data_IF_197344386976
#
_entry.id   IF_197344386976
#
_cell.length_a   1.000
_cell.length_b   1.000
_cell.length_c   1.000
_cell.angle_alpha   90.00
_cell.angle_beta   90.00
_cell.angle_gamma   90.00
#
_symmetry.space_group_name_H-M   'P 1'
#
loop_
_entity.id
_entity.type
_entity.pdbx_description
1 polymer ?
#
# COMPACT_ATOMS: atom_id res chain seq x y z
N UNK A 1 -6.08 6.92 -35.98
CA UNK A 1 -6.71 6.90 -34.89
C UNK A 1 -5.50 6.70 -33.70
N UNK A 2 -4.79 7.56 -33.81
CA UNK A 2 -3.37 7.35 -33.35
C UNK A 2 -3.50 9.10 -32.64
N UNK A 3 -2.48 8.54 -31.27
CA UNK A 3 -2.50 9.62 -30.13
C UNK A 3 -3.07 10.26 -29.19
N UNK A 4 -4.04 9.14 -28.30
CA UNK A 4 -4.62 9.45 -27.30
C UNK A 4 -4.03 10.15 -26.18
N UNK A 5 -1.92 9.72 -26.32
CA UNK A 5 -1.78 9.85 -25.24
C UNK A 5 -0.60 11.16 -25.59
N UNK A 6 -1.32 12.35 -25.03
CA UNK A 6 -0.23 13.89 -25.16
C UNK A 6 -0.34 14.50 -24.22
N UNK A 7 0.45 15.78 -23.98
CA UNK A 7 0.24 17.12 -23.67
C UNK A 7 -0.90 17.76 -23.89
N UNK A 8 -1.70 18.15 -23.42
CA UNK A 8 -2.81 18.81 -23.43
C UNK A 8 -3.14 20.40 -23.01
N UNK A 9 -2.94 21.55 -24.22
CA UNK A 9 -2.92 22.90 -23.20
C UNK A 9 -4.18 23.25 -22.36
N UNK A 10 -3.86 23.33 -20.86
CA UNK A 10 -4.92 23.62 -20.49
C UNK A 10 -6.23 24.83 -20.31
N UNK A 11 -5.44 25.35 -21.51
CA UNK A 11 -6.46 26.59 -21.88
C UNK A 11 -7.42 25.93 -22.67
N UNK A 12 -7.89 25.01 -23.03
CA UNK A 12 -9.11 24.01 -23.99
C UNK A 12 -10.46 24.12 -23.33
N UNK A 13 -11.42 24.33 -23.71
CA UNK A 13 -12.55 24.18 -23.15
C UNK A 13 -13.17 22.42 -22.80
N UNK A 14 -13.54 22.34 -21.53
CA UNK A 14 -13.45 21.14 -20.85
C UNK A 14 -14.77 20.35 -21.94
N UNK A 15 -15.70 21.07 -22.74
CA UNK A 15 -16.60 20.06 -23.74
C UNK A 15 -15.87 19.54 -24.94
N UNK A 16 -15.04 19.99 -25.00
CA UNK A 16 -13.86 19.75 -25.99
C UNK A 16 -13.12 18.37 -25.67
N UNK A 17 -13.41 17.55 -24.55
CA UNK A 17 -12.61 16.81 -24.27
C UNK A 17 -13.57 15.86 -23.92
N UNK A 18 -14.79 16.14 -23.70
CA UNK A 18 -16.30 14.83 -23.51
C UNK A 18 -15.85 13.52 -24.27
N UNK A 19 -14.97 13.20 -25.01
CA UNK A 19 -14.73 11.86 -25.67
C UNK A 19 -13.30 11.46 -25.53
N UNK A 20 -12.74 12.32 -24.32
CA UNK A 20 -11.49 11.63 -23.36
C UNK A 20 -11.51 12.01 -21.83
N UNK A 21 -10.59 11.75 -21.56
CA UNK A 21 -10.28 11.39 -20.20
C UNK A 21 -8.52 12.24 -19.75
N UNK A 22 -8.36 13.33 -19.12
CA UNK A 22 -6.92 13.61 -19.04
C UNK A 22 -6.78 13.13 -17.49
N UNK A 23 -5.19 12.99 -17.69
CA UNK A 23 -4.54 13.27 -16.61
C UNK A 23 -3.46 13.79 -15.86
N UNK A 24 -3.48 14.28 -15.01
CA UNK A 24 -3.08 15.47 -14.68
C UNK A 24 -1.92 14.86 -13.21
N UNK A 25 -0.72 14.35 -14.01
CA UNK A 25 0.66 13.97 -13.72
C UNK A 25 1.10 14.80 -12.96
N UNK A 26 1.49 14.86 -11.52
CA UNK A 26 2.14 15.37 -10.40
C UNK A 26 3.28 15.01 -10.13
N UNK A 27 4.81 16.24 -9.83
CA UNK A 27 5.84 15.64 -10.33
C UNK A 27 6.26 14.11 -8.72
N UNK A 28 5.66 14.11 -8.14
CA UNK A 28 5.64 12.87 -7.19
C UNK A 28 5.35 11.55 -7.62
N UNK A 29 4.83 11.49 -8.77
CA UNK A 29 4.72 10.16 -9.35
C UNK A 29 3.67 9.41 -9.39
N UNK A 30 2.53 10.78 -8.86
CA UNK A 30 0.76 10.40 -8.56
C UNK A 30 0.22 11.26 -9.33
N UNK A 31 -0.80 10.84 -9.54
CA UNK A 31 -1.71 11.96 -10.36
C UNK A 31 -3.28 11.77 -10.03
N UNK A 32 -3.95 12.79 -11.03
CA UNK A 32 -5.48 13.08 -11.06
C UNK A 32 -6.25 12.82 -12.36
N UNK A 33 -6.68 11.63 -12.32
CA UNK A 33 -7.44 11.12 -13.54
C UNK A 33 -9.01 12.06 -13.22
N UNK A 34 -8.99 12.65 -14.28
CA UNK A 34 -10.35 13.66 -14.76
C UNK A 34 -11.33 12.76 -16.07
N UNK A 35 -12.23 12.75 -15.90
CA UNK A 35 -13.44 12.23 -17.12
C UNK A 35 -14.28 13.37 -17.50
N UNK A 36 -14.80 13.87 -18.33
CA UNK A 36 -16.16 14.66 -18.42
C UNK A 36 -16.76 14.29 -19.32
N UNK A 37 -18.14 14.78 -18.54
CA UNK A 37 -19.56 14.50 -19.34
C UNK A 37 -20.07 15.79 -19.64
N UNK A 38 -20.43 15.63 -20.81
CA UNK A 38 -21.39 16.82 -21.25
C UNK A 38 -22.88 16.56 -21.19
N UNK A 39 -23.66 17.04 -20.36
CA UNK A 39 -25.39 16.91 -20.65
C UNK A 39 -25.73 18.21 -21.01
N UNK A 40 -27.06 18.28 -21.48
CA UNK A 40 -28.00 19.34 -21.79
C UNK A 40 -29.30 18.55 -21.61
N UNK A 41 -29.90 19.41 -20.48
CA UNK A 41 -31.23 19.00 -19.68
C UNK A 41 -31.85 20.37 -20.27
N UNK A 42 -32.91 20.14 -20.95
CA UNK A 42 -33.65 21.50 -20.77
C UNK A 42 -32.71 22.68 -21.54
N UNK A 43 -32.31 22.79 -22.94
CA UNK A 43 -31.30 23.80 -22.71
C UNK A 43 -30.28 24.28 -21.69
N UNK A 44 -30.21 24.04 -20.30
CA UNK A 44 -29.19 23.88 -19.42
C UNK A 44 -27.84 23.43 -20.00
N UNK A 45 -27.01 23.88 -20.56
CA UNK A 45 -25.65 23.02 -20.65
C UNK A 45 -24.60 23.03 -19.51
N UNK A 46 -24.60 21.75 -19.05
CA UNK A 46 -22.97 21.18 -18.25
C UNK A 46 -22.37 20.80 -18.46
N UNK A 47 -21.38 20.32 -17.18
CA UNK A 47 -20.17 19.56 -17.39
C UNK A 47 -20.33 18.95 -15.99
N UNK A 48 -20.04 17.33 -16.17
CA UNK A 48 -19.95 16.69 -14.92
C UNK A 48 -18.58 16.01 -15.02
N UNK A 49 -18.17 16.85 -13.66
CA UNK A 49 -16.34 15.96 -13.81
C UNK A 49 -16.17 14.59 -12.87
N UNK A 50 -16.01 14.20 -13.13
CA UNK A 50 -15.69 12.74 -12.50
C UNK A 50 -14.06 12.89 -12.25
N UNK A 51 -13.37 12.71 -10.86
CA UNK A 51 -12.12 12.79 -10.73
C UNK A 51 -11.58 11.44 -9.59
N UNK A 52 -10.65 11.18 -9.86
CA UNK A 52 -10.27 10.18 -8.91
C UNK A 52 -8.79 10.07 -9.38
N UNK A 53 -8.39 10.10 -7.67
CA UNK A 53 -6.43 10.36 -7.18
C UNK A 53 -6.13 9.24 -7.39
N UNK A 54 -4.54 9.09 -7.91
CA UNK A 54 -4.35 7.55 -7.93
C UNK A 54 -3.67 7.41 -6.41
N UNK A 55 -3.26 8.26 -5.47
CA UNK A 55 -3.02 8.10 -4.17
C UNK A 55 -3.93 7.15 -3.55
N UNK A 56 -5.69 7.63 -3.75
CA UNK A 56 -6.53 6.79 -3.42
C UNK A 56 -7.63 6.61 -4.14
N UNK A 57 -7.30 5.32 -5.29
CA UNK A 57 -7.73 4.86 -6.27
C UNK A 57 -8.87 4.18 -6.15
N UNK A 58 -9.50 4.06 -5.17
CA UNK A 58 -10.69 3.40 -4.62
C UNK A 58 -12.38 4.83 -4.89
N UNK A 59 -11.86 5.95 -4.56
CA UNK A 59 -12.57 7.01 -3.95
C UNK A 59 -12.42 7.81 -5.49
N UNK A 60 -14.16 8.15 -5.93
CA UNK A 60 -14.02 8.57 -7.08
C UNK A 60 -14.95 10.05 -7.00
N UNK A 61 -14.49 11.15 -6.99
CA UNK A 61 -15.58 12.41 -6.55
C UNK A 61 -15.64 12.88 -7.87
N UNK A 62 -17.29 13.32 -7.70
CA UNK A 62 -17.46 13.95 -8.82
C UNK A 62 -17.87 15.54 -8.53
N UNK A 63 -18.18 16.39 -9.58
CA UNK A 63 -18.66 18.06 -9.49
C UNK A 63 -19.34 18.49 -10.80
N UNK A 64 -20.45 19.35 -10.34
CA UNK A 64 -20.76 20.29 -11.67
C UNK A 64 -19.92 21.17 -12.20
N UNK A 65 -19.46 21.38 -13.48
CA UNK A 65 -18.87 22.87 -14.06
C UNK A 65 -19.61 23.03 -15.17
N UNK A 66 -19.52 24.65 -15.32
CA UNK A 66 -20.86 25.48 -16.28
C UNK A 66 -19.70 24.57 -17.97
N UNK A 67 -20.61 24.95 -18.91
CA UNK A 67 -20.42 24.03 -20.02
C UNK A 67 -19.30 25.16 -20.88
N UNK A 68 -18.95 25.79 -20.28
CA UNK A 68 -17.91 26.92 -21.10
C UNK A 68 -16.28 26.45 -19.74
N UNK A 69 -16.22 25.98 -19.20
CA UNK A 69 -15.58 26.05 -18.03
C UNK A 69 -14.13 25.46 -18.81
N UNK A 70 -13.15 26.28 -18.65
CA UNK A 70 -11.49 25.98 -19.17
C UNK A 70 -11.50 24.75 -18.42
N UNK A 71 -10.53 24.26 -18.74
CA UNK A 71 -9.62 22.83 -18.15
C UNK A 71 -9.06 23.52 -17.26
N UNK A 72 -8.13 24.56 -17.16
CA UNK A 72 -7.84 25.26 -15.95
C UNK A 72 -9.20 25.96 -14.31
N UNK A 73 -9.90 25.78 -14.82
CA UNK A 73 -11.28 26.32 -13.81
C UNK A 73 -11.18 24.97 -13.06
N UNK A 74 -10.74 23.49 -13.60
CA UNK A 74 -11.41 22.60 -13.08
C UNK A 74 -10.02 21.89 -12.57
N UNK A 75 -9.05 22.31 -13.21
CA UNK A 75 -7.45 21.65 -12.31
C UNK A 75 -7.63 21.94 -10.79
N UNK A 76 -6.70 21.42 -10.20
CA UNK A 76 -6.52 21.56 -8.34
C UNK A 76 -5.89 23.02 -8.72
N UNK A 77 -6.68 23.81 -7.62
CA UNK A 77 -5.75 25.04 -7.61
C UNK A 77 -4.35 25.38 -7.22
N UNK A 78 -3.24 25.78 -7.37
CA UNK A 78 -2.10 25.77 -6.35
C UNK A 78 -0.55 24.71 -7.10
N UNK A 79 0.23 26.26 -7.68
CA UNK A 79 1.30 25.91 -7.00
C UNK A 79 2.34 24.89 -7.96
N UNK A 80 1.98 23.56 -8.39
CA UNK A 80 3.10 22.38 -8.89
C UNK A 80 3.04 22.61 -10.00
N UNK A 81 4.35 21.95 -10.26
CA UNK A 81 4.59 21.68 -11.88
C UNK A 81 4.06 20.50 -12.24
N UNK A 82 2.65 20.83 -12.61
CA UNK A 82 1.85 19.38 -12.65
C UNK A 82 1.91 19.23 -14.49
N UNK A 83 1.83 17.98 -15.37
CA UNK A 83 1.78 17.94 -16.64
C UNK A 83 0.48 17.50 -16.72
N UNK A 84 -0.14 17.89 -17.97
CA UNK A 84 -1.93 17.53 -17.94
C UNK A 84 -1.53 16.85 -19.39
N UNK A 85 -2.18 15.21 -19.19
CA UNK A 85 -1.90 14.33 -20.50
C UNK A 85 -3.81 14.27 -20.63
N UNK A 86 -3.75 14.20 -22.02
CA UNK A 86 -4.66 13.48 -22.79
C UNK A 86 -4.82 11.64 -22.57
N UNK A 87 -5.58 11.10 -22.13
CA UNK A 87 -5.59 9.67 -22.12
C UNK A 87 -6.91 9.03 -23.06
N UNK A 88 -6.99 7.82 -22.82
CA UNK A 88 -8.65 7.15 -23.27
C UNK A 88 -9.32 7.31 -21.84
N UNK A 89 -10.72 7.13 -22.45
CA UNK A 89 -11.41 6.92 -21.47
C UNK A 89 -11.29 5.71 -20.43
N UNK A 90 -11.50 6.06 -18.88
CA UNK A 90 -11.51 5.15 -18.06
C UNK A 90 -12.93 4.61 -17.79
N UNK A 91 -13.33 3.52 -17.36
CA UNK A 91 -13.91 2.45 -16.71
C UNK A 91 -13.70 1.99 -15.79
N UNK A 92 -15.00 1.73 -14.41
CA UNK A 92 -15.12 1.36 -13.31
C UNK A 92 -15.47 -0.49 -14.16
N UNK A 93 -15.65 -1.51 -13.48
CA UNK A 93 -15.40 -2.81 -13.46
C UNK A 93 -16.71 -3.49 -13.34
N UNK A 94 -17.75 -4.08 -14.15
CA UNK A 94 -18.76 -4.44 -13.25
C UNK A 94 -19.42 -4.80 -12.23
N UNK A 95 -18.10 -5.53 -11.64
CA UNK A 95 -18.14 -5.76 -9.56
C UNK A 95 -18.46 -4.97 -8.97
N UNK A 96 -17.41 -3.78 -9.02
CA UNK A 96 -17.56 -2.29 -8.76
C UNK A 96 -19.00 -1.36 -8.99
N UNK A 97 -19.81 -1.33 -10.08
CA UNK A 97 -20.84 -1.04 -10.20
C UNK A 97 -21.63 -2.01 -9.37
N UNK A 98 -21.67 -2.91 -9.63
CA UNK A 98 -22.65 -4.36 -9.02
C UNK A 98 -22.88 -3.66 -7.21
N UNK A 99 -21.26 -3.76 -6.46
CA UNK A 99 -21.34 -3.31 -4.94
C UNK A 99 -21.49 -1.88 -4.75
N UNK A 100 -21.58 -0.84 -5.29
CA UNK A 100 -22.20 0.52 -5.16
C UNK A 100 -23.62 0.57 -5.65
N UNK A 101 -24.19 -0.67 -6.25
CA UNK A 101 -25.55 -0.88 -6.44
C UNK A 101 -26.68 -1.80 -4.98
N UNK A 102 -25.95 -2.71 -4.56
CA UNK A 102 -26.08 -3.25 -3.42
C UNK A 102 -25.66 -2.33 -1.97
N UNK A 103 -25.05 -1.34 -1.98
CA UNK A 103 -24.55 -0.60 -1.02
C UNK A 103 -25.65 0.14 -0.90
N UNK A 104 -25.93 1.13 -2.29
CA UNK A 104 -27.32 1.76 -2.35
C UNK A 104 -28.84 1.47 -1.91
N UNK A 105 -28.84 -0.01 -2.66
CA UNK A 105 -30.09 -0.64 -2.23
C UNK A 105 -29.88 -1.10 0.06
N UNK A 106 -28.99 -1.42 0.08
CA UNK A 106 -28.43 -1.55 1.86
C UNK A 106 -29.11 -0.18 2.39
N UNK A 107 -28.79 0.93 2.34
CA UNK A 107 -28.87 2.09 2.85
C UNK A 107 -30.18 2.19 2.56
N UNK A 108 -30.97 2.33 1.63
CA UNK A 108 -32.39 2.45 0.88
C UNK A 108 -32.94 2.14 1.85
N UNK A 109 -33.25 0.44 1.87
CA UNK A 109 -33.81 -0.48 2.88
C UNK A 109 -33.67 0.31 3.99
N UNK A 110 -32.55 0.21 5.10
CA UNK A 110 -32.50 0.91 6.32
C UNK A 110 -33.12 1.89 6.73
N UNK A 111 -33.35 3.05 4.99
CA UNK A 111 -34.13 4.21 5.21
C UNK A 111 -35.39 4.21 5.65
N UNK A 112 -35.94 3.29 4.64
CA UNK A 112 -37.49 2.42 4.37
C UNK A 112 -38.19 1.68 5.96
N UNK A 113 -37.04 1.11 6.26
CA UNK A 113 -37.26 -0.06 7.43
C UNK A 113 -37.04 0.27 8.77
N UNK A 114 -35.73 1.55 8.77
CA UNK A 114 -35.66 2.04 10.18
C UNK A 114 -36.36 3.24 10.48
N UNK A 115 -37.36 4.06 9.49
CA UNK A 115 -37.70 4.97 9.97
C UNK A 115 -38.91 4.50 10.58
N UNK A 116 -39.77 3.15 10.21
CA UNK A 116 -40.62 2.66 10.76
C UNK A 116 -40.38 2.74 12.61
N UNK A 117 -39.33 2.10 12.39
CA UNK A 117 -38.78 1.63 13.91
C UNK A 117 -38.56 2.54 14.91
N UNK A 118 -38.26 3.77 14.06
CA UNK A 118 -37.98 5.39 15.24
C UNK A 118 -39.24 5.89 15.27
N UNK A 119 -40.72 5.07 14.79
CA UNK A 119 -41.99 5.89 15.11
C UNK A 119 -42.30 6.58 13.94
N UNK A 120 -42.08 6.70 12.81
CA UNK A 120 -42.69 7.37 11.94
C UNK A 120 -43.65 6.59 10.88
N UNK A 121 -44.55 7.51 10.15
CA UNK A 121 -45.38 6.82 9.52
C UNK A 121 -45.22 5.67 8.66
N UNK A 122 -45.71 4.88 7.81
CA UNK A 122 -45.38 4.03 6.90
C UNK A 122 -45.91 4.95 5.13
N UNK A 123 -46.21 6.40 5.62
CA UNK A 123 -46.57 6.88 4.13
C UNK A 123 -45.22 8.11 4.22
N UNK A 124 -44.85 8.64 5.71
CA UNK A 124 -43.91 9.17 5.76
C UNK A 124 -42.28 8.48 5.22
N UNK A 125 -41.92 7.19 5.63
CA UNK A 125 -41.26 6.30 5.19
C UNK A 125 -40.96 6.24 3.82
N UNK A 126 -42.27 5.32 2.93
CA UNK A 126 -42.35 5.49 1.66
C UNK A 126 -41.49 7.08 1.13
N UNK A 127 -42.07 8.15 1.33
CA UNK A 127 -41.70 9.55 1.03
C UNK A 127 -40.66 9.78 1.27
N UNK A 128 -39.78 9.58 2.31
CA UNK A 128 -38.59 9.86 2.22
C UNK A 128 -37.39 8.95 1.56
N UNK A 129 -38.02 7.61 1.48
CA UNK A 129 -36.96 6.36 0.61
C UNK A 129 -37.31 6.44 -1.03
N UNK A 130 -38.28 7.16 -1.09
CA UNK A 130 -38.20 7.74 -2.58
C UNK A 130 -37.59 8.86 -3.24
N UNK A 131 -37.27 9.87 -2.11
CA UNK A 131 -36.26 11.26 -2.04
C UNK A 131 -34.99 10.45 -1.96
N UNK A 132 -35.11 9.77 -1.13
CA UNK A 132 -33.21 8.90 -0.45
C UNK A 132 -32.88 8.64 -1.50
N UNK A 133 -33.30 7.50 -2.79
CA UNK A 133 -32.93 6.50 -3.53
C UNK A 133 -31.66 7.08 -5.01
N UNK A 134 -32.53 8.22 -5.34
CA UNK A 134 -32.14 9.14 -6.38
C UNK A 134 -30.86 9.83 -5.73
N UNK A 135 -30.55 10.49 -4.53
CA UNK A 135 -29.81 11.28 -3.83
C UNK A 135 -28.50 10.55 -3.64
N UNK A 136 -29.11 9.18 -3.02
CA UNK A 136 -27.86 8.01 -2.81
C UNK A 136 -27.59 7.80 -4.04
N UNK A 137 -28.02 7.81 -5.64
CA UNK A 137 -27.14 7.09 -6.58
C UNK A 137 -26.33 8.15 -6.84
N UNK A 138 -26.95 9.42 -6.50
CA UNK A 138 -25.71 10.89 -7.21
C UNK A 138 -24.98 11.13 -5.89
N UNK A 139 -25.27 11.42 -4.82
CA UNK A 139 -24.28 11.38 -4.00
C UNK A 139 -23.04 10.32 -3.17
N UNK A 140 -23.38 9.02 -3.26
CA UNK A 140 -22.94 7.50 -2.47
C UNK A 140 -21.72 7.62 -3.49
N UNK A 141 -20.87 8.21 -2.85
CA UNK A 141 -18.83 7.32 -3.72
C UNK A 141 -19.07 6.24 -4.69
N UNK A 142 -18.30 6.42 -5.95
CA UNK A 142 -18.34 5.32 -6.54
C UNK A 142 -16.92 4.87 -6.10
N UNK A 143 -17.43 3.15 -5.29
CA UNK A 143 -16.20 2.26 -4.78
C UNK A 143 -15.92 1.93 -6.12
N UNK A 144 -14.78 1.15 -5.48
CA UNK A 144 -13.56 0.28 -6.71
C UNK A 144 -12.73 0.90 -7.63
N UNK A 145 -11.78 -0.21 -7.97
CA UNK A 145 -10.52 0.66 -8.82
C UNK A 145 -11.15 1.00 -10.12
N UNK A 146 -10.42 2.32 -10.80
CA UNK A 146 -10.56 2.41 -12.15
C UNK A 146 -9.74 1.99 -13.53
N UNK A 147 -10.14 1.31 -14.35
CA UNK A 147 -9.63 0.57 -15.24
C UNK A 147 -9.50 2.03 -16.77
N UNK A 148 -8.40 2.16 -17.17
CA UNK A 148 -7.63 2.83 -18.42
C UNK A 148 -8.07 2.09 -19.82
N UNK A 149 -8.68 1.68 -20.79
CA UNK A 149 -9.04 1.07 -21.71
C UNK A 149 -8.06 1.66 -22.64
N UNK A 150 -6.80 0.97 -22.41
CA UNK A 150 -5.16 0.76 -23.35
C UNK A 150 -5.60 0.68 -24.76
N UNK A 151 -5.07 0.92 -26.09
CA UNK A 151 -5.34 0.06 -27.15
C UNK A 151 -4.56 -1.18 -27.46
N UNK A 152 -3.35 -1.11 -26.34
CA UNK A 152 -2.39 -2.21 -26.08
C UNK A 152 -2.71 -3.17 -25.70
N UNK A 153 -3.66 -3.31 -25.01
CA UNK A 153 -4.14 -4.86 -24.20
C UNK A 153 -3.42 -4.96 -22.73
N UNK A 154 -2.52 -3.70 -22.83
CA UNK A 154 -2.37 -3.43 -20.88
C UNK A 154 -3.55 -3.44 -20.36
N UNK A 155 -3.44 -3.82 -19.01
CA UNK A 155 -4.38 -3.44 -18.23
C UNK A 155 -4.24 -2.23 -17.23
N UNK A 156 -4.71 -1.11 -17.54
CA UNK A 156 -4.01 -0.04 -17.05
C UNK A 156 -5.20 0.56 -15.94
N UNK A 157 -4.35 0.55 -14.72
CA UNK A 157 -5.15 0.85 -13.35
C UNK A 157 -5.01 2.77 -13.29
N UNK A 158 -5.66 2.66 -11.84
CA UNK A 158 -4.67 4.38 -11.42
C UNK A 158 -3.41 3.80 -11.00
N UNK A 159 -3.08 2.82 -10.37
CA UNK A 159 -1.34 2.51 -9.97
C UNK A 159 -0.62 2.84 -10.56
N UNK A 160 -1.07 2.46 -11.99
CA UNK A 160 0.03 2.10 -13.14
C UNK A 160 0.12 3.17 -14.05
N UNK A 161 -0.85 4.10 -14.18
CA UNK A 161 -1.59 5.00 -15.62
C UNK A 161 -0.65 6.18 -15.32
N UNK A 162 0.00 6.80 -14.57
CA UNK A 162 1.01 7.78 -14.61
C UNK A 162 2.20 7.51 -15.10
N UNK A 163 3.05 6.07 -14.46
CA UNK A 163 4.40 5.70 -14.84
C UNK A 163 4.24 5.27 -16.70
N UNK A 164 2.30 4.69 -17.08
CA UNK A 164 2.84 4.32 -18.71
C UNK A 164 2.56 6.06 -19.00
N UNK A 165 2.09 6.80 -19.08
CA UNK A 165 2.00 8.19 -19.14
C UNK A 165 3.52 8.89 -19.83
N UNK A 166 4.40 8.73 -18.30
CA UNK A 166 5.14 9.47 -18.66
C UNK A 166 6.37 8.84 -19.64
N UNK A 167 6.59 7.48 -19.20
CA UNK A 167 7.24 6.74 -20.50
C UNK A 167 6.37 6.67 -21.63
N UNK A 168 5.59 6.66 -22.10
CA UNK A 168 4.97 7.14 -23.52
C UNK A 168 4.92 8.48 -23.79
N UNK A 169 5.10 9.55 -23.03
CA UNK A 169 5.50 10.31 -23.36
C UNK A 169 7.06 11.05 -23.49
N UNK A 170 7.95 10.32 -22.83
CA UNK A 170 9.33 10.34 -23.43
C UNK A 170 10.09 9.72 -24.06
N UNK A 171 8.55 8.81 -25.51
CA UNK A 171 9.15 8.52 -26.23
C UNK A 171 9.82 6.70 -26.03
N UNK A 172 9.63 6.28 -24.69
CA UNK A 172 9.96 4.62 -24.35
C UNK A 172 8.65 4.16 -25.34
N UNK A 173 9.05 2.55 -24.79
CA UNK A 173 7.87 1.76 -25.12
C UNK A 173 7.11 0.89 -23.87
N UNK A 174 6.56 1.28 -23.51
CA UNK A 174 6.16 1.05 -22.15
C UNK A 174 5.40 -0.43 -22.30
N UNK A 175 5.25 -1.16 -23.58
CA UNK A 175 4.92 -2.28 -24.10
C UNK A 175 5.47 -3.40 -22.46
N UNK A 176 6.40 -3.66 -21.99
CA UNK A 176 6.84 -4.21 -20.71
C UNK A 176 6.64 -3.68 -19.47
N UNK A 177 5.02 -3.14 -19.05
CA UNK A 177 4.90 -2.72 -18.07
C UNK A 177 4.42 -4.09 -17.53
N UNK A 178 4.68 -4.37 -16.16
CA UNK A 178 4.60 -5.80 -15.90
C UNK A 178 2.99 -5.17 -14.85
N UNK A 179 2.45 -6.46 -14.76
CA UNK A 179 1.12 -6.66 -14.53
C UNK A 179 1.18 -5.90 -12.89
N UNK A 180 1.88 -5.87 -12.07
CA UNK A 180 2.01 -5.74 -11.04
C UNK A 180 2.31 -3.74 -11.26
N UNK A 181 1.97 -3.35 -10.13
CA UNK A 181 1.69 -1.56 -10.30
C UNK A 181 3.66 -1.41 -9.44
N UNK A 182 4.23 -0.38 -10.34
CA UNK A 182 5.70 -0.58 -9.63
C UNK A 182 5.94 -0.18 -8.39
N UNK A 183 5.20 0.89 -8.23
CA UNK A 183 4.61 1.30 -6.51
C UNK A 183 4.56 -0.34 -5.45
N UNK A 184 3.43 -1.21 -6.27
CA UNK A 184 3.32 -2.49 -5.35
C UNK A 184 4.43 -3.42 -5.17
N UNK A 185 5.35 -3.50 -5.84
CA UNK A 185 6.60 -4.30 -6.20
C UNK A 185 7.67 -3.65 -5.01
N UNK A 186 7.86 -2.45 -4.84
CA UNK A 186 8.78 -1.52 -3.83
C UNK A 186 8.18 -1.78 -2.55
N UNK A 187 6.58 -1.79 -2.87
CA UNK A 187 6.42 -1.95 -0.84
C UNK A 187 6.09 -3.23 -0.92
N UNK A 188 5.93 -4.28 -1.81
CA UNK A 188 6.32 -5.47 -1.11
C UNK A 188 7.93 -6.21 -1.48
N UNK A 189 8.89 -5.34 -1.82
CA UNK A 189 10.34 -5.37 -1.55
C UNK A 189 10.78 -5.26 -0.16
N UNK A 190 10.33 -4.01 0.57
CA UNK A 190 10.29 -3.90 1.95
C UNK A 190 9.72 -4.54 2.92
N UNK A 191 8.70 -5.02 2.92
CA UNK A 191 7.74 -6.13 3.05
C UNK A 191 8.37 -7.57 3.08
N UNK A 192 9.21 -7.94 2.00
CA UNK A 192 9.90 -8.99 2.24
C UNK A 192 11.20 -8.79 3.40
N UNK A 193 11.91 -7.94 3.40
CA UNK A 193 12.93 -7.55 3.95
C UNK A 193 12.64 -7.62 5.56
N UNK A 194 10.77 -7.39 6.00
CA UNK A 194 10.57 -7.14 7.33
C UNK A 194 10.15 -8.52 7.78
N UNK A 195 9.63 -9.08 6.88
CA UNK A 195 9.53 -10.62 7.33
C UNK A 195 10.57 -11.38 7.62
N UNK A 196 11.79 -11.21 6.61
CA UNK A 196 12.91 -11.85 6.80
C UNK A 196 13.56 -11.56 8.24
N UNK A 197 13.36 -10.81 8.40
CA UNK A 197 13.87 -9.69 9.59
C UNK A 197 13.52 -10.40 10.70
N UNK A 198 12.24 -9.99 10.99
CA UNK A 198 11.25 -11.28 11.53
C UNK A 198 11.29 -12.73 12.02
N UNK A 199 11.68 -13.37 10.92
CA UNK A 199 12.23 -14.56 10.64
C UNK A 199 12.92 -15.13 11.91
N UNK A 200 14.29 -14.04 11.23
CA UNK A 200 15.76 -14.08 11.75
C UNK A 200 15.26 -14.03 13.27
N UNK A 201 14.79 -13.22 13.47
CA UNK A 201 14.14 -13.05 15.10
C UNK A 201 13.22 -14.28 15.56
N UNK A 202 12.63 -14.65 15.16
CA UNK A 202 11.95 -16.05 16.09
C UNK A 202 13.14 -17.22 16.02
N UNK A 203 14.42 -17.15 15.15
CA UNK A 203 15.42 -18.10 14.87
C UNK A 203 16.31 -17.88 16.27
N UNK A 204 15.98 -19.02 17.43
CA UNK A 204 16.75 -18.65 18.55
C UNK A 204 18.38 -18.41 18.48
N UNK A 205 18.72 -20.43 17.37
CA UNK A 205 20.26 -20.26 17.29
C UNK A 205 20.65 -19.21 16.44
N UNK A 206 19.83 -18.69 15.44
CA UNK A 206 20.71 -17.65 15.06
C UNK A 206 20.83 -16.28 15.90
N UNK A 207 19.56 -15.95 17.02
CA UNK A 207 20.23 -14.58 17.60
C UNK A 207 21.16 -15.00 18.87
N UNK A 208 21.60 -16.72 18.86
CA UNK A 208 22.79 -16.75 20.00
C UNK A 208 23.92 -16.45 19.23
N UNK A 209 24.10 -16.95 18.08
CA UNK A 209 25.21 -17.22 17.10
C UNK A 209 25.44 -15.61 16.52
N UNK A 210 24.80 -14.84 16.37
CA UNK A 210 24.88 -13.41 15.54
C UNK A 210 24.08 -12.44 16.59
N UNK A 211 24.65 -12.19 17.82
CA UNK A 211 23.69 -11.44 18.38
C UNK A 211 23.62 -9.86 18.00
N UNK A 212 24.71 -9.33 17.30
CA UNK A 212 24.86 -8.20 17.12
C UNK A 212 23.87 -7.89 16.09
N UNK A 213 23.03 -8.74 15.29
CA UNK A 213 22.35 -8.32 14.40
C UNK A 213 20.06 -8.04 14.80
N UNK A 214 20.65 -8.25 16.35
CA UNK A 214 19.38 -7.70 17.13
C UNK A 214 19.94 -7.15 18.37
N UNK A 215 21.10 -6.37 18.06
CA UNK A 215 20.77 -5.24 19.69
C UNK A 215 21.21 -3.94 18.50
N UNK A 216 19.97 -2.87 19.20
CA UNK A 216 20.13 -1.88 18.85
C UNK A 216 21.17 -0.83 18.84
N UNK A 217 21.78 -1.22 19.89
CA UNK A 217 23.22 -0.37 20.22
C UNK A 217 24.07 -0.59 18.92
N UNK A 218 24.30 -1.36 18.46
CA UNK A 218 25.17 -2.10 17.43
C UNK A 218 24.86 -0.76 16.00
N UNK A 219 25.69 -0.41 15.90
CA UNK A 219 26.00 1.01 14.61
C UNK A 219 25.26 0.45 13.37
N UNK A 220 25.42 -0.82 12.87
CA UNK A 220 24.97 -1.25 11.53
C UNK A 220 23.53 -1.40 11.95
N UNK A 221 23.30 -2.52 12.71
CA UNK A 221 21.75 -2.63 13.38
C UNK A 221 20.92 -1.93 13.44
N UNK A 222 21.43 -0.38 14.17
CA UNK A 222 20.65 0.72 14.53
C UNK A 222 20.18 1.42 13.30
N UNK A 223 21.09 1.88 12.18
CA UNK A 223 20.95 2.21 11.09
C UNK A 223 19.77 1.47 10.49
N UNK A 224 19.78 0.34 10.40
CA UNK A 224 19.19 -0.60 9.97
C UNK A 224 17.03 -0.75 10.02
N UNK A 225 17.59 -0.59 11.80
CA UNK A 225 16.12 -0.75 12.58
C UNK A 225 15.58 0.60 12.34
N UNK A 226 16.40 2.05 12.38
CA UNK A 226 15.98 3.51 12.20
C UNK A 226 15.58 3.44 10.75
N UNK A 227 15.83 2.91 9.38
CA UNK A 227 15.16 2.95 8.50
C UNK A 227 13.74 2.01 8.16
N UNK A 228 13.90 1.17 9.03
CA UNK A 228 12.94 0.10 9.27
C UNK A 228 11.42 1.00 9.82
N UNK A 229 11.60 1.49 11.15
CA UNK A 229 10.99 2.52 11.57
C UNK A 229 10.35 3.91 10.49
N UNK A 230 11.20 4.01 10.15
CA UNK A 230 11.03 5.15 8.43
C UNK A 230 9.89 4.37 7.93
N UNK A 231 10.34 3.18 7.41
CA UNK A 231 9.39 2.50 6.00
C UNK A 231 7.96 2.16 7.02
N UNK A 232 7.86 1.62 7.92
CA UNK A 232 6.95 1.39 9.05
C UNK A 232 5.43 2.36 8.86
N UNK A 233 6.61 3.97 9.27
CA UNK A 233 5.63 5.15 9.79
C UNK A 233 5.00 5.80 8.06
N UNK A 234 5.68 5.87 6.97
CA UNK A 234 5.68 6.46 6.02
C UNK A 234 5.53 5.83 4.44
N UNK A 235 6.22 4.75 4.42
CA UNK A 235 6.05 4.06 2.88
C UNK A 235 4.75 4.58 2.33
N UNK A 236 3.92 4.32 2.75
CA UNK A 236 2.62 4.33 2.08
C UNK A 236 2.34 5.98 1.74
N UNK A 237 2.37 6.94 2.41
CA UNK A 237 2.27 8.07 1.40
C UNK A 237 3.20 8.44 1.19
N UNK A 238 4.70 7.95 0.69
CA UNK A 238 5.98 8.64 0.16
C UNK A 238 6.15 8.91 -1.22
N UNK A 239 6.38 9.58 -2.18
CA UNK A 239 6.23 9.99 -4.07
C UNK A 239 7.13 8.55 -3.84
N UNK A 240 7.04 8.10 -5.56
CA UNK A 240 7.76 6.93 -5.65
C UNK A 240 8.84 6.89 -5.80
N UNK A 241 10.02 8.04 -6.34
CA UNK A 241 10.99 7.80 -6.25
C UNK A 241 11.96 7.79 -4.19
N UNK A 242 11.13 8.55 -3.94
CA UNK A 242 11.64 8.41 -2.40
C UNK A 242 11.54 7.18 -1.33
N UNK A 243 10.06 6.90 -1.85
CA UNK A 243 9.82 5.12 -1.46
C UNK A 243 10.64 4.31 -2.53
N UNK A 244 11.58 4.30 -3.21
CA UNK A 244 12.53 3.21 -4.00
C UNK A 244 13.86 3.28 -3.39
N UNK A 245 14.21 5.21 -2.88
CA UNK A 245 15.26 5.27 -2.01
C UNK A 245 15.39 4.78 -0.86
N UNK A 246 14.07 4.80 -0.30
CA UNK A 246 13.93 4.11 1.42
C UNK A 246 14.35 2.52 0.86
N UNK A 247 13.62 1.90 -0.03
CA UNK A 247 13.53 0.42 -0.28
C UNK A 247 15.31 0.35 -0.43
N UNK A 248 15.75 0.88 -0.70
CA UNK A 248 17.27 0.64 -1.31
C UNK A 248 18.40 0.77 -0.02
N UNK A 249 18.11 2.17 0.78
CA UNK A 249 18.32 2.42 1.93
C UNK A 249 18.30 1.09 3.20
N UNK A 250 16.80 0.50 3.14
CA UNK A 250 16.48 -0.73 3.98
C UNK A 250 17.13 -1.88 3.53
N UNK A 251 17.49 -2.17 2.17
CA UNK A 251 18.08 -3.23 1.77
C UNK A 251 19.77 -3.19 2.39
N UNK A 252 20.22 -2.24 1.77
CA UNK A 252 21.30 -1.97 2.04
C UNK A 252 22.37 -2.24 3.05
N UNK A 253 21.26 -1.20 4.49
CA UNK A 253 21.57 -1.33 5.92
C UNK A 253 21.05 -2.63 6.22
N UNK A 254 20.28 -3.82 5.35
CA UNK A 254 20.45 -4.93 6.44
C UNK A 254 21.14 -5.62 6.16
N UNK A 255 21.39 -5.78 4.87
CA UNK A 255 22.44 -7.00 4.31
C UNK A 255 24.06 -6.27 5.04
N UNK A 256 24.52 -5.28 5.09
CA UNK A 256 25.50 -4.32 5.87
C UNK A 256 25.08 -4.58 7.59
N UNK A 257 24.14 -4.60 7.88
CA UNK A 257 23.99 -5.08 9.41
C UNK A 257 23.94 -7.26 9.33
N UNK A 258 23.48 -7.68 8.85
CA UNK A 258 24.09 -9.26 8.25
C UNK A 258 25.17 -9.55 8.53
N UNK A 259 25.99 -8.60 7.61
CA UNK A 259 27.06 -9.11 7.53
C UNK A 259 28.09 -8.59 8.70
N UNK A 260 27.86 -7.32 8.84
CA UNK A 260 28.07 -7.11 10.48
C UNK A 260 28.29 -8.30 11.69
N UNK A 261 26.82 -8.67 11.81
CA UNK A 261 26.48 -9.50 12.25
C UNK A 261 27.00 -11.22 12.76
N UNK A 262 27.55 -11.26 11.28
CA UNK A 262 28.29 -12.71 10.69
C UNK A 262 29.61 -12.94 11.01
N UNK A 263 30.20 -10.91 10.97
CA UNK A 263 31.84 -11.09 10.93
C UNK A 263 31.95 -11.11 12.21
N UNK A 264 31.39 -10.48 13.33
CA UNK A 264 31.18 -10.70 14.53
C UNK A 264 31.13 -11.42 15.38
N UNK A 265 29.93 -12.33 15.23
CA UNK A 265 29.69 -13.55 15.70
C UNK A 265 29.34 -13.34 17.12
N UNK A 266 29.61 -14.19 17.93
CA UNK A 266 29.56 -14.31 19.45
C UNK A 266 30.87 -13.22 20.16
N UNK A 267 31.38 -12.69 18.95
CA UNK A 267 32.48 -12.12 19.64
C UNK A 267 31.85 -10.28 20.12
N UNK A 268 30.93 -10.29 19.62
CA UNK A 268 29.89 -8.78 19.78
C UNK A 268 29.49 -8.92 21.41
N UNK A 269 29.30 -10.15 22.33
CA UNK A 269 28.65 -10.25 23.76
C UNK A 269 30.38 -9.85 24.48
N UNK A 270 29.79 -9.72 25.61
CA UNK A 270 30.71 -9.50 26.77
C UNK A 270 31.60 -10.44 27.07
N UNK A 271 32.77 -10.58 27.51
CA UNK A 271 33.78 -11.59 27.46
C UNK A 271 33.24 -12.44 28.49
N UNK A 272 32.95 -12.10 29.00
CA UNK A 272 32.44 -13.24 30.36
C UNK A 272 31.29 -13.99 30.05
N UNK A 273 30.86 -13.64 29.15
CA UNK A 273 29.59 -13.87 28.50
C UNK A 273 29.98 -15.07 27.15
N UNK A 274 30.38 -14.93 26.35
CA UNK A 274 31.18 -15.98 25.40
C UNK A 274 30.91 -17.06 25.61
N UNK A 275 31.48 -17.87 26.43
CA UNK A 275 30.94 -19.11 26.54
C UNK A 275 30.03 -19.75 27.00
N UNK A 276 29.07 -19.20 27.59
CA UNK A 276 28.00 -19.53 28.17
C UNK A 276 27.05 -18.93 26.76
N UNK A 277 27.25 -18.36 26.05
CA UNK A 277 26.74 -18.47 24.72
C UNK A 277 26.88 -19.67 23.89
N UNK A 278 28.05 -19.96 23.85
CA UNK A 278 28.73 -21.36 22.63
C UNK A 278 27.58 -22.37 23.15
N UNK A 279 27.88 -22.53 24.92
CA UNK A 279 27.37 -23.60 25.51
C UNK A 279 25.03 -23.07 25.04
N UNK A 280 24.84 -22.37 25.15
CA UNK A 280 23.70 -21.93 24.56
C UNK A 280 23.17 -22.44 23.32
N UNK A 281 23.98 -21.93 22.70
CA UNK A 281 23.86 -22.57 20.79
C UNK A 281 24.11 -24.07 20.75
N UNK A 282 24.53 -24.44 21.54
CA UNK A 282 24.70 -26.12 21.62
C UNK A 282 23.73 -26.96 21.87
N UNK A 283 23.03 -26.37 23.10
CA UNK A 283 21.95 -26.64 23.79
C UNK A 283 20.99 -26.00 23.34
N UNK A 284 20.54 -24.96 22.00
CA UNK A 284 19.22 -24.58 21.08
C UNK A 284 19.72 -25.59 20.34
N UNK A 285 20.67 -25.87 19.31
CA UNK A 285 20.74 -27.30 18.42
C UNK A 285 20.26 -28.26 19.23
N UNK A 286 20.58 -28.88 19.63
CA UNK A 286 20.09 -30.16 20.38
C UNK A 286 18.65 -30.35 21.04
N UNK A 287 17.86 -28.97 21.39
CA UNK A 287 16.58 -28.54 21.56
C UNK A 287 15.74 -28.78 19.80
N UNK A 288 16.55 -28.37 19.00
CA UNK A 288 15.71 -28.24 17.44
C UNK A 288 15.76 -29.45 16.91
N UNK A 289 17.31 -30.45 17.35
CA UNK A 289 17.13 -31.30 16.52
C UNK A 289 16.58 -32.57 17.24
N UNK A 290 16.20 -32.96 18.85
CA UNK A 290 15.70 -33.96 19.15
C UNK A 290 15.00 -34.48 19.19
N UNK A 291 14.61 -35.72 18.26
CA UNK A 291 13.68 -36.52 18.17
C UNK A 291 12.33 -36.80 19.35
N UNK A 292 13.55 -36.78 20.98
CA UNK A 292 12.82 -37.34 21.70
C UNK A 292 12.08 -36.02 22.72
N UNK A 293 10.71 -36.15 22.91
CA UNK A 293 10.39 -35.07 23.50
C UNK A 293 11.02 -34.28 25.15
N UNK A 294 11.05 -35.55 25.85
CA UNK A 294 12.00 -35.56 27.06
C UNK A 294 12.98 -35.19 27.10
N UNK A 295 14.01 -35.18 26.11
CA UNK A 295 15.11 -34.71 26.03
C UNK A 295 15.30 -33.39 25.38
N UNK A 296 14.03 -32.97 24.62
CA UNK A 296 13.48 -31.63 24.31
C UNK A 296 13.43 -30.44 25.07
N UNK A 297 12.13 -31.29 25.91
CA UNK A 297 12.06 -30.37 27.06
C UNK A 297 13.16 -30.13 28.18
N UNK A 298 13.96 -31.16 28.69
CA UNK A 298 15.64 -30.72 29.29
C UNK A 298 16.25 -29.90 28.54
N UNK A 299 16.92 -29.83 27.18
CA UNK A 299 17.63 -29.08 26.61
C UNK A 299 16.64 -27.37 26.96
N UNK A 300 15.56 -27.33 26.27
CA UNK A 300 15.01 -26.06 26.66
C UNK A 300 14.92 -25.07 28.00
N UNK A 301 14.48 -26.28 28.71
CA UNK A 301 14.68 -26.12 30.44
C UNK A 301 16.17 -25.27 30.63
N UNK A 302 17.12 -26.09 30.15
CA UNK A 302 19.06 -26.07 30.45
C UNK A 302 19.38 -24.11 30.08
N UNK A 303 18.63 -24.20 28.29
CA UNK A 303 18.90 -23.26 27.70
C UNK A 303 17.99 -21.88 28.03
N UNK A 304 17.01 -22.28 28.89
CA UNK A 304 16.50 -20.73 29.71
C UNK A 304 17.09 -20.32 30.34
N UNK A 305 17.91 -21.11 31.35
CA UNK A 305 18.65 -21.22 32.21
C UNK A 305 20.05 -20.08 32.53
N UNK A 306 20.82 -20.77 30.88
CA UNK A 306 21.84 -19.96 30.49
C UNK A 306 21.59 -18.47 30.08
N UNK A 307 20.16 -17.83 29.45
CA UNK A 307 20.12 -17.13 28.96
C UNK A 307 19.57 -16.03 29.87
N UNK A 308 19.00 -16.82 30.64
CA UNK A 308 18.38 -15.86 31.95
C UNK A 308 19.72 -15.56 32.57
N UNK A 309 20.85 -16.42 32.97
CA UNK A 309 22.12 -16.39 33.77
C UNK A 309 22.78 -14.77 32.93
N UNK A 310 23.00 -14.63 31.54
CA UNK A 310 22.96 -13.57 31.37
C UNK A 310 22.25 -12.36 30.73
N UNK A 311 21.32 -12.33 31.17
CA UNK A 311 20.05 -11.26 31.12
C UNK A 311 20.26 -9.44 30.29
N UNK A 312 21.02 -10.65 28.92
CA UNK A 312 21.18 -9.45 28.07
C UNK A 312 20.15 -8.89 26.97
N UNK A 313 19.84 -8.00 26.99
CA UNK A 313 18.10 -7.05 26.50
C UNK A 313 17.99 -7.85 24.48
N UNK A 314 19.39 -8.34 24.11
CA UNK A 314 18.92 -8.55 22.55
C UNK A 314 19.25 -10.27 22.31
N UNK A 315 19.65 -10.67 23.74
CA UNK A 315 18.98 -12.29 23.67
C UNK A 315 17.87 -12.85 23.75
N UNK A 316 17.40 -14.05 23.23
CA UNK A 316 16.02 -14.55 23.49
C UNK A 316 15.74 -14.62 24.43
N UNK A 317 14.33 -14.20 25.31
CA UNK A 317 13.88 -14.45 26.31
C UNK A 317 13.42 -15.96 26.74
N UNK A 318 12.97 -16.35 27.90
CA UNK A 318 12.45 -17.63 28.39
C UNK A 318 11.30 -18.04 27.61
N UNK A 319 10.22 -17.04 27.31
CA UNK A 319 8.89 -17.14 26.57
C UNK A 319 9.30 -17.86 25.32
N UNK A 320 10.06 -17.21 24.36
CA UNK A 320 10.65 -17.09 23.34
C UNK A 320 11.69 -18.36 23.22
N UNK A 321 11.79 -19.26 24.02
CA UNK A 321 13.08 -20.55 24.15
C UNK A 321 11.42 -21.58 24.45
N UNK A 322 10.51 -21.23 24.73
CA UNK A 322 9.66 -22.12 25.47
C UNK A 322 8.69 -22.60 24.58
N UNK A 323 8.88 -21.92 22.99
CA UNK A 323 8.29 -21.85 21.90
C UNK A 323 9.24 -22.68 20.95
N UNK A 324 10.15 -23.65 21.33
CA UNK A 324 10.88 -24.52 20.66
C UNK A 324 10.26 -26.27 21.39
N UNK A 325 9.94 -25.87 22.42
CA UNK A 325 8.94 -26.89 22.86
C UNK A 325 7.70 -27.64 21.55
N UNK A 326 7.39 -26.52 21.56
CA UNK A 326 5.71 -27.12 20.48
C UNK A 326 6.06 -27.44 19.16
N UNK A 327 5.62 -28.55 18.66
CA UNK A 327 6.01 -29.46 17.64
C UNK A 327 6.16 -28.38 16.41
N UNK A 328 7.40 -28.46 15.39
CA UNK A 328 7.36 -27.85 14.36
C UNK A 328 6.23 -28.64 13.33
N UNK A 329 4.80 -27.96 13.14
CA UNK A 329 3.95 -28.79 12.30
C UNK A 329 4.57 -28.09 10.51
#
# INVERSE_FOLDING_TARGET
MFTLWRRVNSRRTVHGLSKRAVLVARPDGSGVLKKFHAFDIRGIKSNVITTVDTRRPWLTKWRLARHSAKLDDVLPEVGEDYEVVAIPLWEQPLWARGLRLLVTIGIWLAILFGLPALGASTDAAILWSSLALPLLLVFLPRLGPVQVRSLDQLPLTAGNVVEYAQQRLSGAHPEALEERPHRERVLERISDIRAEYGELKLDVVRRIDQPALFDGAAEPTARFLSALVRADDRAADLPLAALESLASELEVSFEVAKSNARAVGIAHLPEEHRDDARRAAKVARLAQESPNEGERRAAVAQLGRILESMALHYMPDVDEVRALEAPSR
#
